data_IF_525705385536
#
_entry.id   IF_525705385536
#
_cell.length_a   1.000
_cell.length_b   1.000
_cell.length_c   1.000
_cell.angle_alpha   90.00
_cell.angle_beta   90.00
_cell.angle_gamma   90.00
#
_symmetry.space_group_name_H-M   'P 1'
#
loop_
_entity.id
_entity.type
_entity.pdbx_description
1 polymer ?
#
# COMPACT_ATOMS: atom_id res chain seq x y z
N UNK A 1 -18.21 25.62 40.31
CA UNK A 1 -17.80 26.90 40.38
C UNK A 1 -18.85 27.64 39.33
N UNK A 2 -20.42 27.07 39.27
CA UNK A 2 -21.20 28.45 38.74
C UNK A 2 -22.69 27.03 38.82
N UNK A 3 -22.58 26.21 39.70
CA UNK A 3 -24.29 25.33 40.63
C UNK A 3 -25.47 26.22 40.18
N UNK A 4 -25.27 27.76 40.24
CA UNK A 4 -26.94 28.54 40.47
C UNK A 4 -27.48 28.69 39.17
N UNK A 5 -26.35 28.96 37.60
CA UNK A 5 -26.73 28.78 36.29
C UNK A 5 -27.18 27.89 35.71
N UNK A 6 -27.19 27.06 36.50
CA UNK A 6 -28.01 25.42 35.82
C UNK A 6 -29.60 25.89 35.63
N UNK A 7 -30.35 26.65 36.78
CA UNK A 7 -31.72 26.85 37.02
C UNK A 7 -32.15 28.19 36.12
N UNK A 8 -32.89 27.75 35.17
CA UNK A 8 -33.93 28.21 34.24
C UNK A 8 -34.19 29.93 35.27
N UNK A 9 -34.60 29.90 36.71
CA UNK A 9 -35.14 30.83 37.26
C UNK A 9 -34.09 31.76 37.74
N UNK A 10 -33.13 31.36 37.65
CA UNK A 10 -31.77 32.13 38.47
C UNK A 10 -31.18 33.19 37.58
N UNK A 11 -30.86 34.40 38.24
CA UNK A 11 -30.51 35.77 37.44
C UNK A 11 -29.27 35.40 36.54
N UNK A 12 -28.34 34.64 37.19
CA UNK A 12 -26.85 34.22 36.84
C UNK A 12 -27.11 33.49 35.12
N UNK A 13 -28.43 32.46 35.50
CA UNK A 13 -29.04 32.28 34.14
C UNK A 13 -29.14 32.80 32.86
N UNK A 14 -29.47 33.96 33.05
CA UNK A 14 -30.32 34.78 32.39
C UNK A 14 -29.10 35.67 31.98
N UNK A 15 -28.29 36.19 32.81
CA UNK A 15 -26.94 36.86 32.32
C UNK A 15 -26.20 35.79 31.24
N UNK A 16 -26.22 34.47 31.32
CA UNK A 16 -25.52 33.65 30.55
C UNK A 16 -26.43 33.36 29.11
N UNK A 17 -27.37 33.60 29.28
CA UNK A 17 -28.52 33.40 28.26
C UNK A 17 -27.77 34.67 27.25
N UNK A 18 -28.30 36.45 27.95
CA UNK A 18 -27.91 37.33 27.04
C UNK A 18 -26.50 37.31 27.28
N UNK A 19 -25.34 37.16 27.68
CA UNK A 19 -24.04 37.20 26.94
C UNK A 19 -24.07 35.97 26.16
N UNK A 20 -24.79 34.98 25.70
CA UNK A 20 -24.54 34.04 24.58
C UNK A 20 -25.60 34.49 23.21
N UNK A 21 -26.37 35.00 23.78
CA UNK A 21 -27.24 35.55 22.45
C UNK A 21 -26.78 36.16 21.47
N UNK A 22 -25.60 37.25 21.45
CA UNK A 22 -24.88 37.88 20.40
C UNK A 22 -24.13 36.96 19.59
N UNK A 23 -23.29 35.69 20.36
CA UNK A 23 -22.97 35.04 19.81
C UNK A 23 -23.51 33.87 18.49
N UNK A 24 -25.28 33.91 19.09
CA UNK A 24 -25.77 32.98 18.74
C UNK A 24 -26.25 34.03 17.08
N UNK A 25 -26.44 35.41 16.81
CA UNK A 25 -27.08 36.08 16.63
C UNK A 25 -26.25 36.43 15.20
N UNK A 26 -24.60 36.41 15.14
CA UNK A 26 -23.96 36.39 13.90
C UNK A 26 -24.46 35.31 12.84
N UNK A 27 -25.09 36.20 11.61
CA UNK A 27 -24.98 35.51 10.89
C UNK A 27 -24.16 34.86 9.84
N UNK A 28 -24.20 34.15 9.84
CA UNK A 28 -22.78 32.69 9.75
C UNK A 28 -22.59 34.11 7.88
N UNK A 29 -21.22 34.09 7.75
CA UNK A 29 -20.90 34.51 6.64
C UNK A 29 -21.04 33.26 5.82
N UNK A 30 -22.20 32.93 4.98
CA UNK A 30 -22.50 32.24 3.57
C UNK A 30 -21.50 32.90 2.99
N UNK A 31 -20.27 32.20 3.02
CA UNK A 31 -19.14 31.90 1.71
C UNK A 31 -20.42 31.20 0.87
N UNK A 32 -20.43 31.80 -0.47
CA UNK A 32 -21.59 30.94 -1.25
C UNK A 32 -20.32 29.86 -1.06
N UNK A 33 -20.70 28.72 -1.35
CA UNK A 33 -20.25 27.20 -1.56
C UNK A 33 -19.81 27.29 -2.78
N UNK A 34 -18.94 27.13 -3.50
CA UNK A 34 -18.79 27.34 -4.99
C UNK A 34 -19.61 26.04 -5.30
N UNK A 35 -21.01 26.01 -6.42
CA UNK A 35 -21.57 25.36 -6.51
C UNK A 35 -21.11 23.58 -6.62
N UNK A 36 -21.26 22.87 -5.38
CA UNK A 36 -20.92 21.61 -5.25
C UNK A 36 -21.16 20.59 -7.11
N UNK A 37 -20.76 20.86 -7.39
CA UNK A 37 -20.19 20.05 -8.64
C UNK A 37 -19.87 18.47 -7.80
N UNK A 38 -21.44 17.95 -8.41
CA UNK A 38 -21.36 16.53 -8.51
C UNK A 38 -20.43 15.40 -8.73
N UNK A 39 -19.80 14.87 -7.77
CA UNK A 39 -18.64 14.06 -8.28
C UNK A 39 -19.06 13.41 -9.57
N UNK A 40 -18.85 14.02 -10.92
CA UNK A 40 -18.62 12.96 -11.66
C UNK A 40 -17.82 11.82 -11.49
N UNK A 41 -18.83 10.64 -11.55
CA UNK A 41 -18.35 9.31 -11.34
C UNK A 41 -17.57 8.88 -12.04
N UNK A 42 -16.64 9.54 -12.63
CA UNK A 42 -15.60 9.16 -13.77
C UNK A 42 -14.95 7.81 -13.30
N UNK A 43 -15.45 7.22 -14.40
CA UNK A 43 -14.71 5.24 -14.33
C UNK A 43 -13.19 6.20 -14.24
N UNK A 44 -12.32 5.03 -13.61
CA UNK A 44 -11.31 5.04 -13.09
C UNK A 44 -10.46 4.41 -14.75
N UNK A 45 -9.47 4.98 -15.19
CA UNK A 45 -8.78 5.56 -16.42
C UNK A 45 -8.43 3.83 -16.61
N UNK A 46 -8.01 3.14 -15.46
CA UNK A 46 -7.25 1.90 -15.56
C UNK A 46 -8.56 1.13 -14.73
N UNK A 47 -9.06 0.11 -15.27
CA UNK A 47 -9.81 -1.30 -14.40
C UNK A 47 -9.25 -2.49 -14.53
N UNK A 48 -9.12 -3.15 -13.40
CA UNK A 48 -8.24 -4.41 -12.96
C UNK A 48 -9.47 -5.36 -13.88
N UNK A 49 -9.16 -6.27 -15.03
CA UNK A 49 -9.38 -7.18 -15.92
C UNK A 49 -9.22 -8.70 -15.54
N UNK A 50 -8.08 -8.54 -14.60
CA UNK A 50 -7.94 -9.58 -13.92
C UNK A 50 -8.86 -10.63 -12.91
N UNK A 51 -9.36 -11.45 -12.92
CA UNK A 51 -10.21 -12.45 -12.06
C UNK A 51 -9.32 -13.13 -10.73
N UNK A 52 -8.15 -12.97 -11.50
CA UNK A 52 -7.31 -13.76 -10.33
C UNK A 52 -6.11 -13.00 -9.71
N UNK A 53 -5.18 -13.52 -9.08
CA UNK A 53 -4.66 -12.56 -8.05
C UNK A 53 -3.39 -12.23 -8.76
N UNK A 54 -3.00 -11.73 -9.87
CA UNK A 54 -1.64 -11.42 -10.91
C UNK A 54 -2.64 -10.04 -11.48
N UNK A 55 -2.47 -9.13 -10.87
CA UNK A 55 -3.48 -8.23 -11.42
C UNK A 55 -3.08 -7.66 -12.88
N UNK A 56 -3.93 -7.38 -13.84
CA UNK A 56 -4.15 -7.44 -15.31
C UNK A 56 -5.04 -5.95 -15.33
N UNK A 57 -4.35 -5.17 -16.01
CA UNK A 57 -5.26 -3.74 -15.96
C UNK A 57 -5.35 -3.18 -17.78
N UNK A 58 -6.84 -3.19 -17.70
CA UNK A 58 -6.69 -2.29 -19.61
C UNK A 58 -7.06 -1.01 -19.19
N UNK A 59 -7.11 -0.31 -19.97
CA UNK A 59 -7.38 1.46 -20.25
C UNK A 59 -9.35 1.29 -20.63
N UNK A 60 -9.89 2.04 -19.73
CA UNK A 60 -11.63 2.12 -19.68
C UNK A 60 -11.77 3.32 -20.95
N UNK A 61 -10.83 4.03 -21.28
CA UNK A 61 -10.99 5.51 -22.11
C UNK A 61 -9.65 5.58 -22.81
N UNK A 62 -9.97 6.26 -24.15
CA UNK A 62 -8.80 6.95 -24.53
C UNK A 62 -8.05 8.29 -24.19
N UNK A 63 -7.51 8.41 -23.22
CA UNK A 63 -6.53 9.67 -23.04
C UNK A 63 -6.04 10.23 -23.87
N UNK A 64 -7.14 11.31 -24.90
CA UNK A 64 -6.63 12.25 -25.65
C UNK A 64 -5.83 13.51 -25.24
N UNK A 65 -4.94 13.70 -25.48
CA UNK A 65 -4.25 15.19 -25.38
C UNK A 65 -4.38 16.06 -26.85
N UNK A 66 -4.98 17.22 -27.16
CA UNK A 66 -4.94 17.39 -28.15
C UNK A 66 -3.34 18.01 -28.56
N UNK A 67 -2.12 17.86 -27.89
CA UNK A 67 -1.21 18.61 -28.37
C UNK A 67 0.34 17.95 -27.91
N UNK A 68 0.37 16.53 -27.51
CA UNK A 68 1.52 16.39 -27.74
C UNK A 68 1.08 14.55 -26.62
N UNK A 69 2.06 13.57 -27.62
CA UNK A 69 2.03 12.42 -27.10
C UNK A 69 2.26 12.12 -25.49
N UNK A 70 1.16 11.58 -24.46
CA UNK A 70 1.33 11.42 -22.88
C UNK A 70 2.71 10.26 -22.86
N UNK A 71 3.27 11.06 -21.36
CA UNK A 71 4.75 9.97 -21.68
C UNK A 71 4.34 9.21 -19.88
N UNK A 72 5.31 8.16 -20.31
CA UNK A 72 5.15 7.30 -19.06
C UNK A 72 5.88 7.78 -18.22
N UNK A 73 6.15 8.10 -16.63
CA UNK A 73 7.23 7.76 -15.81
C UNK A 73 6.42 7.44 -14.24
N UNK A 74 7.94 6.87 -14.11
CA UNK A 74 7.94 6.26 -12.27
C UNK A 74 7.74 7.59 -11.31
N UNK A 75 7.76 7.47 -10.17
CA UNK A 75 8.05 7.84 -9.04
C UNK A 75 9.54 7.24 -8.62
N UNK A 76 10.53 7.65 -7.28
CA UNK A 76 11.59 6.93 -7.04
C UNK A 76 11.30 5.75 -6.61
N UNK A 77 9.66 5.68 -5.57
CA UNK A 77 9.51 4.39 -4.84
C UNK A 77 8.59 3.85 -6.47
N UNK A 78 9.26 3.84 -7.77
CA UNK A 78 8.24 3.02 -8.37
C UNK A 78 6.87 3.50 -9.09
N UNK A 79 6.05 3.92 -8.18
CA UNK A 79 4.46 4.02 -8.92
C UNK A 79 4.64 4.34 -10.11
N UNK A 80 3.94 3.72 -11.18
CA UNK A 80 4.03 4.19 -12.29
C UNK A 80 2.86 5.52 -12.24
N UNK A 81 2.80 6.37 -13.74
CA UNK A 81 2.20 7.59 -13.84
C UNK A 81 2.21 7.97 -14.85
N UNK A 82 1.26 8.25 -15.79
CA UNK A 82 1.12 9.05 -16.92
C UNK A 82 0.95 10.80 -16.91
N UNK A 83 2.28 11.73 -17.52
CA UNK A 83 1.81 12.94 -17.31
C UNK A 83 1.52 13.45 -19.56
N UNK A 84 0.79 13.89 -18.95
CA UNK A 84 0.11 14.75 -20.37
C UNK A 84 0.88 16.33 -20.45
N UNK A 85 1.06 16.82 -19.55
CA UNK A 85 2.02 18.18 -19.98
C UNK A 85 2.65 18.63 -18.95
N UNK A 86 3.54 19.85 -19.25
CA UNK A 86 4.28 20.09 -18.47
C UNK A 86 3.53 21.60 -17.85
N UNK A 87 3.92 22.25 -16.54
CA UNK A 87 4.30 21.65 -15.51
C UNK A 87 2.80 20.64 -15.28
N UNK A 88 2.84 19.22 -14.35
CA UNK A 88 2.23 18.17 -13.78
C UNK A 88 1.38 19.26 -12.81
N UNK A 89 0.07 18.90 -13.13
CA UNK A 89 -0.96 19.32 -12.28
C UNK A 89 -0.97 18.90 -10.94
N UNK A 90 -1.37 20.22 -10.20
CA UNK A 90 -1.36 20.09 -8.42
C UNK A 90 -2.01 18.57 -8.10
N UNK A 91 -3.22 18.55 -8.80
CA UNK A 91 -4.00 17.27 -8.19
C UNK A 91 -3.62 15.63 -8.25
N UNK A 92 -3.17 15.98 -9.93
CA UNK A 92 -2.28 14.54 -9.91
C UNK A 92 -0.72 14.61 -8.93
N UNK A 93 0.20 15.38 -9.01
CA UNK A 93 1.13 14.99 -8.22
C UNK A 93 0.50 14.87 -6.30
N UNK A 94 0.01 15.97 -5.84
CA UNK A 94 -0.68 15.47 -4.82
C UNK A 94 -1.31 14.24 -4.02
N UNK A 95 -1.79 13.67 -5.52
CA UNK A 95 -2.36 12.45 -5.36
C UNK A 95 -0.94 11.05 -5.12
N UNK A 96 -0.33 11.29 -6.44
CA UNK A 96 1.09 10.33 -6.37
C UNK A 96 2.14 10.90 -4.74
N UNK A 97 1.94 11.77 -4.31
CA UNK A 97 2.91 11.95 -3.28
C UNK A 97 1.81 11.16 -2.10
N UNK A 98 0.50 11.09 -1.99
CA UNK A 98 -0.75 10.76 -1.36
C UNK A 98 0.10 9.23 -0.88
N UNK A 99 -0.32 8.56 -2.36
CA UNK A 99 0.27 7.11 -2.38
C UNK A 99 1.43 6.62 -2.35
N UNK A 100 2.44 7.54 -2.20
CA UNK A 100 3.90 6.68 -2.29
C UNK A 100 4.19 6.95 -0.61
N UNK A 101 3.34 8.17 0.28
CA UNK A 101 3.70 8.24 1.83
C UNK A 101 2.81 7.55 2.42
N UNK A 102 1.63 6.41 1.80
CA UNK A 102 0.92 5.32 2.21
C UNK A 102 2.10 4.06 2.08
N UNK A 103 2.46 4.08 0.79
CA UNK A 103 3.64 3.25 0.75
C UNK A 103 4.38 2.84 2.02
N UNK A 104 5.72 4.36 2.29
CA UNK A 104 6.26 4.22 2.82
C UNK A 104 6.08 4.02 3.99
N UNK A 105 5.00 4.50 4.86
CA UNK A 105 3.92 3.91 5.80
C UNK A 105 4.29 2.45 6.03
N UNK A 106 3.68 1.68 4.98
CA UNK A 106 3.73 0.56 5.62
C UNK A 106 5.45 -0.13 5.05
N UNK A 107 6.06 0.47 4.71
CA UNK A 107 7.46 -0.23 4.91
C UNK A 107 8.12 0.43 6.40
N UNK A 108 7.67 1.21 6.88
CA UNK A 108 8.10 1.72 8.07
C UNK A 108 7.93 0.95 9.43
N UNK A 109 6.39 0.23 9.35
CA UNK A 109 5.48 -0.80 9.85
C UNK A 109 6.29 -1.91 9.71
N UNK A 110 7.33 -2.70 8.72
CA UNK A 110 8.10 -3.96 8.84
C UNK A 110 9.51 -3.67 9.54
N UNK A 111 9.95 -2.16 9.79
CA UNK A 111 11.12 -1.66 9.91
C UNK A 111 11.03 -1.46 11.78
N UNK A 112 9.98 -0.56 12.38
CA UNK A 112 9.48 -0.75 13.59
C UNK A 112 9.03 -1.77 14.15
N UNK A 113 8.49 -3.46 13.63
CA UNK A 113 8.39 -4.50 13.80
C UNK A 113 9.77 -5.21 14.12
N UNK A 114 10.49 -4.50 13.50
CA UNK A 114 11.85 -5.48 13.43
C UNK A 114 12.66 -4.89 14.60
N UNK A 115 12.84 -3.35 14.90
CA UNK A 115 13.36 -2.75 15.75
C UNK A 115 13.18 -2.45 16.84
N UNK A 116 11.76 -2.49 17.13
CA UNK A 116 10.84 -2.74 18.22
C UNK A 116 10.17 -3.57 19.06
N UNK A 117 9.49 -3.99 17.96
CA UNK A 117 8.36 -5.43 18.48
C UNK A 117 8.89 -6.78 18.83
N UNK A 118 10.28 -6.75 17.80
CA UNK A 118 10.36 -8.40 18.30
C UNK A 118 11.56 -8.25 19.27
N UNK A 119 12.28 -7.24 19.80
CA UNK A 119 12.66 -7.32 20.55
C UNK A 119 12.39 -7.18 22.01
N UNK A 120 11.31 -6.73 22.43
CA UNK A 120 10.26 -6.65 23.20
C UNK A 120 8.94 -7.98 23.23
N UNK A 121 8.56 -8.72 22.16
CA UNK A 121 8.69 -10.28 22.14
C UNK A 121 9.18 -11.07 22.36
N UNK A 122 10.85 -10.57 22.36
CA UNK A 122 11.47 -11.77 22.92
C UNK A 122 11.78 -11.69 24.73
N UNK A 123 11.66 -10.62 24.70
CA UNK A 123 11.94 -10.24 26.41
C UNK A 123 10.37 -10.83 27.11
N UNK A 124 8.99 -10.35 26.21
CA UNK A 124 7.68 -11.19 26.97
C UNK A 124 7.65 -12.80 27.06
N UNK A 125 7.95 -13.62 25.94
CA UNK A 125 8.64 -14.63 25.89
C UNK A 125 9.49 -15.26 26.87
N UNK A 126 10.31 -15.03 26.72
CA UNK A 126 11.19 -15.22 27.94
C UNK A 126 10.48 -15.01 29.47
N UNK A 127 9.65 -13.97 29.90
CA UNK A 127 8.93 -13.87 31.04
C UNK A 127 8.03 -14.35 31.35
N UNK A 128 7.21 -14.86 30.60
CA UNK A 128 6.49 -16.58 29.99
C UNK A 128 7.01 -17.88 30.75
N UNK A 129 7.92 -17.87 30.51
CA UNK A 129 8.98 -19.41 30.66
C UNK A 129 10.03 -18.93 32.47
N UNK A 130 9.28 -17.97 32.54
CA UNK A 130 10.40 -17.71 33.94
C UNK A 130 8.65 -18.14 35.15
N UNK A 131 7.89 -17.35 34.12
CA UNK A 131 6.46 -17.57 35.14
C UNK A 131 5.78 -19.66 35.45
N UNK A 132 6.32 -20.12 33.98
CA UNK A 132 6.03 -21.43 33.56
C UNK A 132 6.97 -22.18 34.29
N UNK A 133 8.16 -21.82 34.38
CA UNK A 133 9.41 -22.41 35.86
C UNK A 133 8.89 -22.39 37.25
N UNK A 134 8.44 -20.96 37.38
CA UNK A 134 7.81 -20.58 38.88
C UNK A 134 6.29 -21.30 39.38
N UNK A 135 5.62 -21.64 38.21
CA UNK A 135 4.10 -22.26 38.35
C UNK A 135 4.82 -24.20 38.60
N UNK A 136 5.63 -24.45 37.96
CA UNK A 136 6.26 -25.71 38.08
C UNK A 136 6.68 -26.25 39.57
N UNK A 137 7.39 -25.41 40.46
CA UNK A 137 8.06 -25.45 41.35
C UNK A 137 7.37 -25.25 42.65
N UNK A 138 5.79 -24.25 42.02
CA UNK A 138 4.87 -24.57 43.45
C UNK A 138 3.74 -25.65 42.92
N UNK A 139 3.73 -26.39 42.09
CA UNK A 139 3.09 -27.63 41.77
C UNK A 139 1.62 -27.48 41.17
N UNK A 140 1.78 -26.09 40.76
CA UNK A 140 0.80 -25.13 40.11
C UNK A 140 0.05 -25.69 38.27
N UNK A 141 1.84 -26.20 37.76
CA UNK A 141 1.64 -26.06 36.30
C UNK A 141 0.60 -27.49 35.84
N UNK A 142 0.16 -27.95 34.80
CA UNK A 142 -0.86 -28.70 33.99
C UNK A 142 0.53 -29.38 32.67
N UNK A 143 0.15 -30.40 32.68
CA UNK A 143 0.89 -31.18 31.99
C UNK A 143 1.25 -30.97 30.40
N UNK A 144 -0.05 -29.47 30.06
CA UNK A 144 -0.09 -28.77 28.94
C UNK A 144 1.23 -27.81 28.88
N UNK A 145 0.86 -27.54 29.87
CA UNK A 145 1.54 -26.04 30.31
C UNK A 145 3.34 -26.72 29.75
N UNK A 146 3.76 -27.89 30.72
CA UNK A 146 5.43 -27.78 30.17
C UNK A 146 5.63 -28.63 29.31
N UNK A 147 4.55 -29.16 28.51
CA UNK A 147 4.64 -29.36 27.05
C UNK A 147 5.21 -28.27 26.00
N UNK A 148 4.18 -26.95 26.49
CA UNK A 148 3.88 -25.85 25.69
C UNK A 148 5.82 -25.06 25.64
N UNK A 149 6.11 -24.97 27.11
CA UNK A 149 7.75 -24.52 27.51
C UNK A 149 8.70 -25.50 26.82
N UNK A 150 8.24 -26.34 26.60
CA UNK A 150 9.63 -27.46 26.07
C UNK A 150 9.49 -27.42 24.25
N UNK A 151 8.62 -26.90 23.45
CA UNK A 151 8.59 -26.76 21.98
C UNK A 151 8.95 -25.07 21.39
N UNK A 152 9.88 -24.62 22.13
CA UNK A 152 10.42 -23.35 21.57
C UNK A 152 11.48 -23.72 20.97
N UNK A 153 11.23 -23.02 19.55
CA UNK A 153 10.36 -21.54 19.05
C UNK A 153 8.74 -22.43 18.86
N UNK A 154 7.75 -21.71 19.43
CA UNK A 154 6.31 -22.45 19.57
C UNK A 154 5.46 -21.27 18.78
N UNK A 155 4.58 -22.12 17.80
CA UNK A 155 3.76 -21.00 17.21
C UNK A 155 2.56 -20.23 18.26
N UNK A 156 2.67 -20.83 18.98
CA UNK A 156 1.83 -19.93 20.49
C UNK A 156 2.67 -19.10 21.12
N UNK A 157 3.96 -18.51 20.65
CA UNK A 157 5.07 -17.18 21.32
C UNK A 157 4.16 -16.15 21.29
N UNK A 158 4.69 -15.07 21.89
CA UNK A 158 4.27 -13.93 21.33
C UNK A 158 5.18 -13.03 20.16
N UNK A 159 6.27 -13.69 20.04
CA UNK A 159 7.51 -13.65 18.91
C UNK A 159 6.78 -13.71 17.98
N UNK A 160 6.26 -15.26 17.66
CA UNK A 160 6.15 -15.72 16.31
C UNK A 160 4.54 -14.73 16.08
N UNK A 161 3.33 -13.89 16.79
CA UNK A 161 2.67 -13.31 16.66
C UNK A 161 3.06 -12.23 15.94
N UNK A 162 4.16 -11.82 16.75
CA UNK A 162 5.18 -10.44 15.78
C UNK A 162 5.54 -10.23 14.54
N UNK A 163 6.00 -11.75 14.51
CA UNK A 163 6.65 -12.22 13.10
C UNK A 163 5.68 -12.51 12.27
N UNK A 164 3.84 -12.84 12.83
CA UNK A 164 2.96 -13.04 11.51
C UNK A 164 2.51 -11.64 11.25
N UNK A 165 2.64 -10.65 12.43
CA UNK A 165 2.26 -9.22 11.78
C UNK A 165 3.51 -8.58 10.77
N UNK A 166 4.77 -8.74 10.91
CA UNK A 166 5.80 -8.39 10.26
C UNK A 166 5.50 -9.25 8.52
N UNK A 167 5.40 -10.81 8.59
CA UNK A 167 5.08 -11.22 7.01
C UNK A 167 3.37 -10.18 6.54
N UNK A 168 2.65 -10.02 7.23
CA UNK A 168 1.82 -9.35 7.02
C UNK A 168 2.09 -8.23 6.48
N UNK A 169 2.56 -6.82 6.78
CA UNK A 169 2.92 -5.81 6.21
C UNK A 169 4.06 -6.32 4.88
N UNK A 170 4.74 -7.10 4.92
CA UNK A 170 5.66 -7.49 3.83
C UNK A 170 4.70 -7.95 2.52
N UNK A 171 3.51 -8.87 3.26
CA UNK A 171 2.78 -9.12 2.08
C UNK A 171 1.72 -7.98 1.22
N UNK A 172 1.41 -7.14 1.89
CA UNK A 172 0.84 -5.84 1.33
C UNK A 172 1.79 -5.09 0.52
N UNK A 173 3.02 -4.99 0.89
CA UNK A 173 3.97 -4.32 0.21
C UNK A 173 4.01 -4.90 -0.93
N UNK A 174 4.59 -6.47 -1.39
CA UNK A 174 3.99 -7.07 -2.17
C UNK A 174 3.15 -6.46 -3.23
N UNK A 175 2.10 -6.97 -2.68
CA UNK A 175 0.86 -6.83 -3.42
C UNK A 175 0.80 -5.41 -4.36
N UNK A 176 1.18 -4.38 -2.88
CA UNK A 176 1.04 -3.00 -3.70
C UNK A 176 2.18 -2.71 -5.11
N UNK A 177 3.14 -3.33 -4.66
CA UNK A 177 4.42 -3.77 -5.84
C UNK A 177 3.88 -4.11 -7.02
N UNK A 178 3.12 -5.26 -6.57
CA UNK A 178 2.28 -6.24 -8.43
C UNK A 178 1.44 -5.40 -8.84
N UNK A 179 0.69 -4.40 -8.33
CA UNK A 179 -0.50 -3.25 -8.65
C UNK A 179 0.30 -2.63 -9.69
N UNK A 180 1.73 -2.17 -8.89
CA UNK A 180 2.17 -0.98 -9.40
C UNK A 180 2.38 -1.58 -10.96
N UNK A 181 3.61 -2.79 -11.03
CA UNK A 181 3.91 -3.13 -12.00
C UNK A 181 2.89 -3.52 -13.05
N UNK A 182 1.81 -4.23 -12.41
CA UNK A 182 0.85 -4.28 -13.66
C UNK A 182 -0.04 -2.86 -14.57
N UNK A 183 0.04 -2.23 -13.33
CA UNK A 183 -0.12 -0.50 -13.99
C UNK A 183 0.85 0.00 -15.12
N UNK A 184 1.81 -0.09 -14.21
CA UNK A 184 3.13 0.06 -15.32
C UNK A 184 3.02 -0.49 -16.90
N UNK A 185 2.85 -2.14 -16.85
CA UNK A 185 2.61 -2.98 -18.20
C UNK A 185 1.57 -1.89 -19.09
N UNK A 186 0.46 -1.89 -18.15
CA UNK A 186 -0.70 -1.39 -18.86
C UNK A 186 -0.36 -0.20 -19.63
N UNK A 187 0.08 1.11 -18.99
CA UNK A 187 0.33 2.39 -19.28
C UNK A 187 1.22 2.54 -20.41
N UNK A 188 2.32 1.34 -20.14
CA UNK A 188 3.44 1.41 -21.42
C UNK A 188 2.81 0.80 -22.58
N UNK A 189 1.87 -0.23 -22.69
CA UNK A 189 1.25 -0.67 -23.69
C UNK A 189 0.27 0.57 -24.71
N UNK A 190 0.07 1.13 -23.77
CA UNK A 190 -1.30 2.51 -24.33
C UNK A 190 -0.61 3.74 -24.53
N UNK A 191 1.08 3.59 -24.22
CA UNK A 191 1.57 5.00 -24.33
C UNK A 191 2.50 4.24 -25.51
N UNK A 192 3.26 3.04 -25.92
CA UNK A 192 3.26 1.97 -27.42
C UNK A 192 2.49 2.24 -27.72
N UNK A 193 1.22 2.18 -28.16
CA UNK A 193 -0.13 1.88 -29.22
C UNK A 193 0.10 3.42 -29.37
N UNK A 194 -0.07 4.44 -28.66
CA UNK A 194 0.11 6.39 -29.13
C UNK A 194 1.14 6.78 -29.90
N UNK A 195 2.32 6.24 -29.56
CA UNK A 195 3.15 6.50 -30.35
C UNK A 195 3.26 5.52 -31.81
N UNK A 196 2.84 4.93 -31.55
CA UNK A 196 2.38 4.01 -32.57
C UNK A 196 2.02 4.63 -33.90
N UNK A 197 0.69 5.20 -33.48
CA UNK A 197 -0.41 5.63 -34.40
C UNK A 197 -0.04 7.20 -34.18
N UNK A 198 0.65 8.11 -33.63
CA UNK A 198 1.67 9.06 -33.81
C UNK A 198 2.11 9.51 -34.92
N UNK A 199 2.85 8.16 -35.36
CA UNK A 199 4.20 7.98 -36.42
C UNK A 199 3.34 7.80 -37.50
N UNK A 200 2.51 6.86 -37.51
CA UNK A 200 1.25 6.77 -38.48
C UNK A 200 1.08 7.54 -39.49
N UNK A 201 0.13 8.89 -38.44
CA UNK A 201 -0.16 10.08 -38.46
C UNK A 201 0.67 11.00 -39.52
N UNK A 202 1.84 11.05 -38.97
CA UNK A 202 3.13 11.42 -39.40
C UNK A 202 4.02 11.10 -40.67
N UNK A 203 3.49 9.86 -40.93
CA UNK A 203 4.14 9.21 -42.09
C UNK A 203 2.76 9.24 -43.47
N UNK A 204 1.67 9.33 -43.15
CA UNK A 204 0.43 9.36 -44.12
C UNK A 204 0.42 10.71 -44.66
N UNK A 205 0.82 11.72 -43.60
CA UNK A 205 1.10 13.43 -44.32
C UNK A 205 2.04 13.59 -44.95
N UNK A 206 3.14 12.81 -45.12
CA UNK A 206 4.15 12.86 -45.75
C UNK A 206 4.36 12.65 -47.22
N UNK A 207 3.43 12.20 -48.05
CA UNK A 207 3.03 11.76 -48.91
C UNK A 207 2.30 12.74 -50.16
N UNK A 208 2.66 13.86 -49.51
CA UNK A 208 2.17 15.31 -50.22
C UNK A 208 3.47 16.07 -51.50
N UNK A 209 3.63 16.17 -52.74
CA UNK A 209 4.79 16.45 -52.86
C UNK A 209 4.31 17.91 -53.33
N UNK A 210 5.23 19.02 -52.62
CA UNK A 210 4.96 19.99 -52.76
C UNK A 210 5.93 20.96 -51.30
N UNK A 211 7.00 21.52 -51.81
CA UNK A 211 7.81 22.88 -51.09
C UNK A 211 8.78 22.23 -50.04
N UNK A 212 10.06 22.39 -50.27
CA UNK A 212 11.36 22.15 -50.00
C UNK A 212 11.14 23.41 -48.58
N UNK A 213 11.60 23.09 -47.36
CA UNK A 213 12.10 23.78 -46.79
C UNK A 213 13.02 22.77 -45.72
N UNK A 214 14.76 23.38 -45.67
CA UNK A 214 15.61 22.96 -44.73
C UNK A 214 15.49 22.78 -43.25
N UNK A 215 16.55 21.86 -43.10
CA UNK A 215 17.07 22.13 -41.58
C UNK A 215 16.32 21.52 -40.37
N UNK A 216 16.27 20.28 -39.65
CA UNK A 216 15.97 20.49 -38.26
C UNK A 216 16.36 18.75 -38.38
N UNK A 217 18.06 18.43 -38.22
CA UNK A 217 18.38 17.00 -38.12
C UNK A 217 18.15 17.13 -36.84
N UNK A 218 17.46 16.54 -36.04
CA UNK A 218 16.66 16.01 -34.56
C UNK A 218 17.10 14.59 -34.85
N UNK A 219 18.34 13.90 -33.78
CA UNK A 219 18.46 12.39 -33.87
C UNK A 219 17.32 11.64 -33.85
N UNK A 220 17.05 10.32 -35.06
CA UNK A 220 16.41 9.74 -35.09
C UNK A 220 16.34 8.96 -33.70
N UNK A 221 15.60 8.62 -32.91
CA UNK A 221 15.73 7.86 -31.71
C UNK A 221 15.90 6.53 -31.75
N UNK A 222 16.29 6.04 -32.08
CA UNK A 222 16.74 4.33 -32.99
C UNK A 222 16.06 3.61 -31.26
N UNK A 223 14.53 3.07 -32.23
CA UNK A 223 13.73 2.37 -30.78
C UNK A 223 14.49 1.10 -30.36
N UNK A 224 15.26 0.47 -31.08
CA UNK A 224 15.84 -0.71 -30.53
C UNK A 224 16.60 -0.70 -29.65
N UNK A 225 17.07 0.49 -28.72
CA UNK A 225 17.68 0.95 -27.20
C UNK A 225 16.76 0.36 -26.35
N UNK A 226 16.94 -0.18 -25.04
CA UNK A 226 15.88 -0.52 -24.31
C UNK A 226 16.24 0.51 -23.44
N UNK A 227 15.06 0.59 -22.75
CA UNK A 227 14.62 1.89 -22.24
C UNK A 227 16.25 2.10 -20.64
N UNK A 228 16.40 3.21 -21.20
CA UNK A 228 17.79 4.05 -20.01
C UNK A 228 17.15 4.04 -18.59
N UNK A 229 16.90 3.31 -18.35
CA UNK A 229 16.37 2.90 -16.84
C UNK A 229 16.63 1.31 -16.71
N UNK A 230 17.80 1.41 -16.23
CA UNK A 230 18.28 -0.34 -15.71
C UNK A 230 17.13 -0.90 -15.34
N UNK A 231 16.81 -2.07 -16.01
CA UNK A 231 15.81 -3.04 -15.58
C UNK A 231 16.64 -3.69 -14.53
N UNK A 232 16.48 -3.35 -13.00
CA UNK A 232 17.14 -3.52 -11.54
C UNK A 232 16.35 -4.87 -11.62
N UNK A 233 17.03 -6.37 -11.58
CA UNK A 233 16.77 -7.13 -11.11
C UNK A 233 16.59 -7.82 -9.44
N UNK A 234 15.96 -6.55 -8.72
CA UNK A 234 15.71 -6.69 -7.78
C UNK A 234 14.16 -7.38 -7.92
N UNK A 235 15.09 -8.75 -7.48
CA UNK A 235 13.58 -9.78 -7.09
C UNK A 235 12.73 -9.42 -5.95
N UNK A 236 11.27 -8.94 -6.92
CA UNK A 236 10.17 -8.59 -5.66
C UNK A 236 10.28 -9.40 -4.46
N UNK A 237 9.96 -9.66 -3.18
CA UNK A 237 9.86 -10.30 -2.38
C UNK A 237 8.62 -11.90 -2.78
N UNK A 238 9.06 -12.72 -2.94
CA UNK A 238 8.81 -13.92 -3.63
C UNK A 238 7.54 -14.71 -2.37
N UNK A 239 6.78 -14.08 -1.93
CA UNK A 239 5.70 -14.33 -0.72
C UNK A 239 4.54 -14.97 -1.80
N UNK A 240 4.08 -14.20 -2.93
CA UNK A 240 3.24 -14.01 -4.05
C UNK A 240 3.56 -15.17 -4.56
N UNK A 241 4.80 -15.88 -4.83
CA UNK A 241 5.25 -17.38 -5.77
C UNK A 241 4.95 -17.78 -4.44
N UNK A 242 5.38 -18.20 -3.28
CA UNK A 242 5.20 -18.98 -2.50
C UNK A 242 3.02 -19.29 -2.20
N UNK A 243 2.93 -18.58 -1.97
CA UNK A 243 1.28 -18.89 -2.41
C UNK A 243 0.71 -19.36 -3.12
N UNK A 244 1.48 -19.17 -4.53
CA UNK A 244 0.91 -19.85 -5.70
C UNK A 244 1.66 -21.26 -5.84
N UNK A 245 2.72 -21.82 -5.24
CA UNK A 245 3.58 -22.62 -5.32
C UNK A 245 2.33 -23.99 -4.25
N UNK A 246 1.70 -23.15 -3.60
CA UNK A 246 1.46 -24.12 -2.41
C UNK A 246 -0.43 -24.01 -2.42
N UNK A 247 -1.06 -23.25 -3.00
CA UNK A 247 -2.27 -23.15 -3.69
C UNK A 247 -2.55 -24.21 -4.34
N UNK A 248 -1.80 -24.02 -5.49
CA UNK A 248 -1.80 -24.29 -7.07
C UNK A 248 -2.53 -23.48 -7.93
N UNK A 249 -2.89 -23.36 -9.17
CA UNK A 249 -4.17 -22.73 -9.81
C UNK A 249 -5.25 -23.11 -9.09
N UNK A 250 -6.00 -23.67 -8.14
CA UNK A 250 -7.18 -23.96 -7.88
C UNK A 250 -7.29 -22.57 -7.27
N UNK A 251 -8.70 -21.68 -7.80
CA UNK A 251 -8.84 -21.02 -7.83
C UNK A 251 -9.97 -20.80 -6.16
N UNK A 252 -9.27 -20.07 -5.31
CA UNK A 252 -9.67 -19.70 -3.94
C UNK A 252 -11.17 -19.42 -3.87
N UNK A 253 -12.12 -19.98 -3.50
CA UNK A 253 -13.78 -19.26 -3.24
C UNK A 253 -13.62 -17.88 -3.33
N UNK A 254 -14.12 -17.37 -3.89
CA UNK A 254 -14.52 -16.01 -4.39
C UNK A 254 -16.07 -15.27 -3.41
N UNK A 255 -15.86 -15.64 -2.84
CA UNK A 255 -16.69 -15.63 -1.44
C UNK A 255 -16.00 -13.90 -0.90
N UNK A 256 -17.49 -13.17 -0.02
CA UNK A 256 -17.24 -12.03 0.78
C UNK A 256 -16.18 -12.38 1.64
N UNK A 257 -15.12 -12.91 2.16
CA UNK A 257 -14.48 -12.99 3.43
C UNK A 257 -14.22 -12.10 4.39
N UNK A 258 -14.86 -12.26 5.10
CA UNK A 258 -15.21 -10.75 6.26
C UNK A 258 -13.59 -10.70 7.23
N UNK A 259 -12.75 -11.53 7.45
CA UNK A 259 -11.50 -11.80 7.77
C UNK A 259 -10.27 -12.02 7.02
N UNK A 260 -9.43 -11.44 6.84
CA UNK A 260 -8.08 -11.08 5.81
C UNK A 260 -7.01 -12.76 6.65
N UNK A 261 -7.27 -12.99 7.84
CA UNK A 261 -6.59 -13.63 8.26
C UNK A 261 -7.07 -14.94 8.66
N UNK A 262 -8.22 -15.11 8.12
CA UNK A 262 -9.24 -16.28 8.04
C UNK A 262 -9.19 -16.95 6.50
N UNK A 263 -8.05 -16.07 5.29
CA UNK A 263 -8.04 -16.64 3.87
C UNK A 263 -7.01 -18.05 3.78
N UNK A 264 -7.75 -18.57 3.01
CA UNK A 264 -7.03 -19.54 2.42
C UNK A 264 -5.45 -19.35 2.05
N UNK A 265 -5.44 -18.18 1.31
CA UNK A 265 -4.17 -17.73 1.19
C UNK A 265 -3.45 -17.23 2.36
N UNK A 266 -3.97 -16.67 3.30
CA UNK A 266 -3.36 -16.54 4.27
C UNK A 266 -2.31 -17.71 4.72
N UNK A 267 -3.06 -18.53 5.49
CA UNK A 267 -3.18 -19.60 5.82
C UNK A 267 -1.91 -20.30 5.35
N UNK A 268 -2.14 -20.48 3.66
CA UNK A 268 -0.47 -20.96 2.74
C UNK A 268 0.44 -19.68 2.74
N UNK A 269 0.29 -18.85 2.50
CA UNK A 269 1.27 -17.86 2.98
C UNK A 269 2.24 -18.43 4.07
N UNK A 270 1.53 -18.03 5.39
CA UNK A 270 1.77 -18.58 6.97
C UNK A 270 2.54 -19.84 6.61
N UNK A 271 2.08 -20.46 6.27
CA UNK A 271 2.87 -22.59 5.76
C UNK A 271 4.02 -21.82 4.84
N UNK A 272 3.93 -22.06 4.29
CA UNK A 272 4.99 -21.76 3.07
C UNK A 272 6.52 -20.90 3.79
N UNK A 273 6.07 -19.64 4.69
CA UNK A 273 6.92 -19.08 5.16
C UNK A 273 7.37 -19.28 6.63
N UNK A 274 6.52 -20.31 7.23
CA UNK A 274 7.38 -21.33 8.72
C UNK A 274 8.14 -20.86 8.96
N UNK A 275 9.39 -22.07 8.01
CA UNK A 275 10.42 -22.35 8.18
C UNK A 275 11.49 -20.79 8.42
N UNK A 276 11.15 -20.08 7.94
CA UNK A 276 11.86 -18.59 7.84
C UNK A 276 11.10 -17.87 8.87
N UNK A 277 10.49 -17.94 9.68
CA UNK A 277 9.65 -17.20 10.67
C UNK A 277 10.35 -17.93 12.04
N UNK A 278 10.62 -18.63 11.81
CA UNK A 278 10.99 -19.62 13.06
C UNK A 278 12.46 -19.43 12.98
N UNK A 279 13.18 -19.78 11.80
CA UNK A 279 14.40 -18.88 11.82
C UNK A 279 15.05 -17.52 12.66
N UNK A 280 13.71 -16.38 12.20
CA UNK A 280 14.38 -15.24 12.92
C UNK A 280 14.15 -15.56 14.24
N UNK A 281 12.93 -15.60 14.93
CA UNK A 281 13.19 -15.80 16.38
C UNK A 281 14.04 -16.66 17.03
N UNK A 282 14.56 -17.81 16.02
CA UNK A 282 15.47 -18.48 16.90
C UNK A 282 16.74 -17.17 16.80
N UNK A 283 16.96 -16.13 16.03
CA UNK A 283 18.27 -15.63 15.60
C UNK A 283 17.83 -14.39 17.18
N UNK A 284 16.89 -14.07 16.90
CA UNK A 284 16.44 -12.87 17.89
C UNK A 284 16.63 -13.23 19.17
N UNK A 285 16.48 -14.43 19.59
CA UNK A 285 16.79 -14.82 20.92
C UNK A 285 18.16 -15.38 21.04
N UNK A 286 19.01 -15.59 20.31
CA UNK A 286 20.43 -16.01 20.34
C UNK A 286 21.23 -14.31 20.43
N UNK A 287 20.70 -13.27 19.52
CA UNK A 287 21.04 -12.30 19.87
C UNK A 287 21.32 -11.72 21.03
N UNK A 288 19.79 -11.55 22.04
CA UNK A 288 19.86 -11.23 23.17
C UNK A 288 20.57 -12.03 24.60
N UNK A 289 20.83 -13.18 24.14
CA UNK A 289 21.66 -14.51 24.91
C UNK A 289 23.08 -13.97 24.87
N UNK A 290 23.92 -13.81 23.60
CA UNK A 290 25.38 -12.92 23.43
C UNK A 290 25.88 -11.47 23.84
N UNK A 291 24.73 -11.45 24.57
CA UNK A 291 24.83 -9.39 24.62
C UNK A 291 24.90 -9.81 26.19
N UNK A 292 25.29 -10.69 27.25
CA UNK A 292 25.48 -10.66 28.62
C UNK A 292 26.64 -11.17 29.20
#
# INVERSE_FOLDING_TARGET
>A
MFVKAQSPASPEYSQLIAHLRPRLSCPSIRVKSPPRTTPITQKPFLVNISKDDTPQYAPTYNLTSKTRTPRLCATADGQPFIRLKKPQPVALSKMIGRKGRLFQKKIMKVVEVDEELATAAALEDQWDDLIAAQMRREGISTKENDAIARERPSPNSFSWSVQLTRLWWEWQIERSWQDWVARGEALNRFVGERKGLDKEARTGLATSPGGGSTNSKRPLWNHSEPPNVGVHPTAPFPLLAAIKAQIGNSQAPSGKVIDPFLEVRWNALVEAEKGRLLRWIARNAANFNGSS
#
